data_IF_001717865674
#
_entry.id   IF_001717865674
#
_cell.length_a   1.000
_cell.length_b   1.000
_cell.length_c   1.000
_cell.angle_alpha   90.00
_cell.angle_beta   90.00
_cell.angle_gamma   90.00
#
_symmetry.space_group_name_H-M   'P 1'
#
loop_
_entity.id
_entity.type
_entity.pdbx_description
1 polymer ?
#
# COMPACT_ATOMS: atom_id res chain seq x y z
N UNK A 1 -21.96 12.36 -22.06
CA UNK A 1 -20.88 12.10 -22.90
C UNK A 1 -19.26 12.90 -22.56
N UNK A 2 -19.49 14.04 -22.86
CA UNK A 2 -18.38 14.73 -22.77
C UNK A 2 -18.45 15.21 -21.13
N UNK A 3 -19.00 15.59 -20.44
CA UNK A 3 -18.95 15.93 -18.92
C UNK A 3 -18.29 14.55 -18.41
N UNK A 4 -18.72 13.39 -18.98
CA UNK A 4 -18.21 12.12 -17.72
C UNK A 4 -16.69 11.77 -18.23
N UNK A 5 -16.24 11.90 -19.69
CA UNK A 5 -15.42 12.37 -20.19
C UNK A 5 -14.29 12.84 -19.58
N UNK A 6 -14.49 13.99 -18.91
CA UNK A 6 -14.02 15.51 -17.77
C UNK A 6 -13.90 14.54 -16.77
N UNK A 7 -14.65 14.17 -16.15
CA UNK A 7 -15.06 13.30 -15.18
C UNK A 7 -13.79 12.20 -14.97
N UNK A 8 -13.78 11.81 -15.68
CA UNK A 8 -13.36 10.25 -15.58
C UNK A 8 -11.12 10.67 -16.11
N UNK A 9 -10.98 11.42 -17.01
CA UNK A 9 -10.16 12.67 -16.62
C UNK A 9 -9.27 13.14 -15.20
N UNK A 10 -10.09 13.78 -14.76
CA UNK A 10 -9.91 14.80 -13.54
C UNK A 10 -9.82 13.75 -12.38
N UNK A 11 -10.70 12.36 -12.13
CA UNK A 11 -9.97 11.52 -11.58
C UNK A 11 -8.32 10.30 -11.72
N UNK A 12 -7.85 10.90 -13.00
CA UNK A 12 -6.83 10.17 -13.09
C UNK A 12 -5.89 11.21 -12.68
N UNK A 13 -5.86 12.87 -13.11
CA UNK A 13 -5.00 13.38 -12.92
C UNK A 13 -4.70 13.53 -11.02
N UNK A 14 -6.15 13.62 -10.72
CA UNK A 14 -6.16 13.39 -8.80
C UNK A 14 -4.93 12.49 -8.60
N UNK A 15 -4.69 10.93 -9.00
CA UNK A 15 -4.17 10.13 -8.67
C UNK A 15 -2.78 10.25 -8.64
N UNK A 16 -2.17 11.40 -9.61
CA UNK A 16 -1.02 11.66 -9.85
C UNK A 16 -0.49 12.72 -8.98
N UNK A 17 -1.73 13.40 -8.32
CA UNK A 17 -1.12 14.07 -7.51
C UNK A 17 -0.80 13.47 -6.23
N UNK A 18 -1.56 12.89 -6.01
CA UNK A 18 -1.44 12.00 -4.85
C UNK A 18 -0.10 11.09 -4.66
N UNK A 19 0.27 10.38 -5.76
CA UNK A 19 1.48 10.00 -5.77
C UNK A 19 2.19 11.29 -5.79
N UNK A 20 2.83 12.43 -6.26
CA UNK A 20 3.42 13.13 -6.40
C UNK A 20 3.98 13.41 -4.87
N UNK A 21 2.64 13.93 -4.24
CA UNK A 21 2.41 14.14 -3.01
C UNK A 21 2.96 13.19 -1.64
N UNK A 22 2.53 12.11 -1.98
CA UNK A 22 2.93 10.72 -1.62
C UNK A 22 4.12 10.00 -1.62
N UNK A 23 4.38 10.17 -2.59
CA UNK A 23 6.07 9.53 -3.15
C UNK A 23 7.71 10.76 -3.14
N UNK A 24 6.86 12.05 -3.46
CA UNK A 24 7.76 13.29 -3.95
C UNK A 24 8.21 12.93 -5.85
N UNK A 25 7.34 12.16 -6.45
CA UNK A 25 7.81 12.28 -7.94
C UNK A 25 8.55 13.40 -8.62
N UNK A 26 8.06 14.70 -8.07
CA UNK A 26 8.91 15.70 -8.99
C UNK A 26 10.22 15.06 -8.03
N UNK A 27 10.81 14.73 -7.38
CA UNK A 27 12.34 14.99 -6.76
C UNK A 27 12.24 13.45 -6.34
N UNK A 28 12.88 12.89 -7.73
CA UNK A 28 13.15 11.74 -7.72
C UNK A 28 14.65 10.88 -6.94
N UNK A 29 14.46 9.79 -6.54
CA UNK A 29 15.34 9.66 -5.54
C UNK A 29 16.74 9.06 -5.96
N UNK A 30 16.95 7.91 -7.37
CA UNK A 30 17.69 7.66 -7.83
C UNK A 30 18.70 9.03 -9.33
N UNK A 31 19.63 8.38 -9.71
CA UNK A 31 20.73 9.20 -10.02
C UNK A 31 20.02 8.82 -11.59
N UNK A 32 19.92 7.55 -11.91
CA UNK A 32 19.39 6.72 -13.13
C UNK A 32 17.66 6.87 -13.17
N UNK A 33 17.53 6.87 -14.64
CA UNK A 33 16.33 6.94 -15.31
C UNK A 33 15.62 5.39 -15.14
N UNK A 34 16.20 4.96 -15.41
CA UNK A 34 15.92 2.83 -15.17
C UNK A 34 15.54 2.65 -13.61
N UNK A 35 16.72 3.10 -12.56
CA UNK A 35 15.98 2.75 -11.23
C UNK A 35 14.60 3.81 -10.63
N UNK A 36 14.74 4.75 -11.52
CA UNK A 36 13.74 5.52 -11.23
C UNK A 36 12.18 5.34 -11.84
N UNK A 37 12.33 4.57 -13.17
CA UNK A 37 11.34 4.14 -13.72
C UNK A 37 11.13 2.62 -12.61
N UNK A 38 11.72 1.71 -12.08
CA UNK A 38 11.16 0.93 -11.09
C UNK A 38 10.66 1.51 -9.60
N UNK A 39 11.21 2.81 -9.23
CA UNK A 39 10.68 3.42 -8.09
C UNK A 39 9.20 3.99 -8.85
N UNK A 40 9.24 4.45 -9.49
CA UNK A 40 7.62 5.07 -9.78
C UNK A 40 6.62 3.73 -10.22
N UNK A 41 7.30 2.66 -10.70
CA UNK A 41 6.53 1.57 -10.78
C UNK A 41 6.09 0.78 -9.43
N UNK A 42 6.91 0.79 -8.37
CA UNK A 42 6.83 0.12 -7.32
C UNK A 42 5.71 1.65 -6.33
N UNK A 43 5.63 2.47 -6.78
CA UNK A 43 4.75 3.57 -5.84
C UNK A 43 3.54 3.15 -6.38
N UNK A 44 3.49 3.05 -7.53
CA UNK A 44 2.17 2.99 -8.32
C UNK A 44 1.50 1.47 -7.94
N UNK A 45 2.24 0.44 -7.58
CA UNK A 45 1.68 -0.46 -7.15
C UNK A 45 1.46 -0.72 -5.68
N UNK A 46 1.99 0.01 -5.10
CA UNK A 46 2.01 0.94 -3.84
C UNK A 46 0.46 1.43 -3.56
N UNK A 47 -0.04 2.03 -4.26
CA UNK A 47 -1.28 2.95 -4.43
C UNK A 47 -2.52 1.89 -4.78
N UNK A 48 -2.40 1.07 -5.96
CA UNK A 48 -3.28 0.37 -5.82
C UNK A 48 -3.57 -0.52 -4.97
N UNK A 49 -2.83 -0.86 -3.85
CA UNK A 49 -3.01 -1.99 -2.40
C UNK A 49 -3.25 -0.82 -1.62
N UNK A 50 -2.74 0.18 -1.62
CA UNK A 50 -3.60 1.48 -0.54
C UNK A 50 -5.18 1.35 -0.50
N UNK A 51 -5.34 2.00 -2.17
CA UNK A 51 -7.32 2.15 -2.39
C UNK A 51 -7.89 0.59 -1.73
N UNK A 52 -7.18 -0.33 -2.21
CA UNK A 52 -7.86 -1.65 -2.43
C UNK A 52 -7.80 -2.22 -0.69
N UNK A 53 -7.10 -1.77 -0.04
CA UNK A 53 -6.74 -2.37 1.40
C UNK A 53 -8.03 -1.50 2.40
N UNK A 54 -7.58 0.17 2.46
CA UNK A 54 -8.05 1.21 3.15
C UNK A 54 -10.07 1.05 2.84
N UNK A 55 -10.13 0.11 1.48
CA UNK A 55 -11.23 0.25 1.30
C UNK A 55 -11.92 -1.44 1.84
N UNK A 56 -11.51 -2.46 1.83
CA UNK A 56 -11.66 -3.61 2.41
C UNK A 56 -11.59 -3.86 4.20
N UNK A 57 -10.63 -3.25 4.15
CA UNK A 57 -9.69 -3.71 6.14
C UNK A 57 -10.28 -2.65 6.76
N UNK A 58 -10.55 -3.06 8.43
CA UNK A 58 -10.73 -1.85 9.03
C UNK A 58 -9.50 -1.72 9.59
N UNK A 59 -9.29 -0.41 8.64
CA UNK A 59 -7.54 0.11 8.86
C UNK A 59 -7.67 0.51 10.26
N UNK A 60 -8.67 1.21 10.93
CA UNK A 60 -8.68 1.56 12.15
C UNK A 60 -7.60 0.58 13.34
N UNK A 61 -7.54 -0.46 13.15
CA UNK A 61 -7.31 -1.48 14.06
C UNK A 61 -5.72 -1.47 13.81
N UNK A 62 -5.34 -0.98 12.44
CA UNK A 62 -3.87 -0.31 12.20
C UNK A 62 -2.82 0.80 12.69
N UNK A 63 -4.38 1.83 13.36
CA UNK A 63 -4.21 3.11 13.46
C UNK A 63 -3.96 4.12 12.40
N UNK A 64 -4.79 3.31 11.61
CA UNK A 64 -4.96 4.11 10.16
C UNK A 64 -6.24 4.98 10.11
N UNK A 65 -6.17 6.28 10.19
CA UNK A 65 -8.30 6.93 9.47
C UNK A 65 -8.16 6.90 7.77
N UNK A 66 -9.02 6.84 7.60
CA UNK A 66 -9.71 7.05 5.86
C UNK A 66 -8.87 8.13 6.02
N UNK A 67 -8.47 9.50 5.90
CA UNK A 67 -7.42 10.23 5.73
C UNK A 67 -6.79 10.25 5.40
N UNK A 68 -5.90 8.98 5.98
CA UNK A 68 -4.49 8.99 6.02
C UNK A 68 -3.33 8.70 4.73
N UNK A 69 -2.26 9.50 4.69
CA UNK A 69 -1.89 9.13 3.55
C UNK A 69 -1.04 8.35 3.13
N UNK A 70 -0.81 8.02 2.05
CA UNK A 70 -0.41 6.40 1.68
C UNK A 70 1.25 6.52 2.42
N UNK A 71 1.74 7.55 2.60
CA UNK A 71 2.83 7.25 3.11
C UNK A 71 2.61 6.42 5.06
N UNK A 72 1.74 6.97 5.73
CA UNK A 72 1.82 6.43 6.52
C UNK A 72 0.99 5.22 6.40
N UNK A 73 -0.02 5.02 5.56
CA UNK A 73 -0.31 3.50 4.98
C UNK A 73 1.35 2.89 4.94
N UNK A 74 2.06 2.89 4.19
CA UNK A 74 3.17 1.96 4.17
C UNK A 74 3.83 1.55 5.28
N UNK A 75 4.57 3.20 6.20
CA UNK A 75 4.65 2.96 7.14
C UNK A 75 4.03 1.95 8.41
N UNK A 76 2.90 1.88 8.55
CA UNK A 76 2.08 1.60 9.38
C UNK A 76 1.47 0.06 9.22
N UNK A 77 1.51 0.14 8.01
CA UNK A 77 0.94 -1.65 7.11
C UNK A 77 1.90 -2.12 6.67
N UNK A 78 2.61 -1.78 5.82
CA UNK A 78 3.83 -2.67 4.89
C UNK A 78 5.06 -3.14 5.20
N UNK A 79 5.53 -1.86 6.31
CA UNK A 79 6.81 -1.77 6.31
C UNK A 79 7.29 -3.20 7.69
N UNK A 80 5.76 -3.71 8.18
CA UNK A 80 5.78 -4.77 8.92
C UNK A 80 6.67 -5.67 8.71
N UNK A 81 7.58 -6.46 10.02
CA UNK A 81 8.52 -7.89 9.05
C UNK A 81 7.96 -9.10 9.25
N UNK A 82 7.71 -9.75 8.34
CA UNK A 82 6.91 -11.03 8.35
C UNK A 82 7.66 -12.10 7.76
N UNK A 83 7.93 -13.35 8.17
CA UNK A 83 8.54 -14.53 7.83
C UNK A 83 7.67 -15.60 7.49
N UNK A 84 7.73 -15.93 6.91
CA UNK A 84 7.12 -17.60 6.64
C UNK A 84 8.38 -18.70 7.52
N UNK A 85 7.62 -19.40 7.98
CA UNK A 85 8.04 -20.42 8.80
C UNK A 85 7.49 -21.69 9.10
N UNK A 86 8.44 -22.36 8.85
CA UNK A 86 7.92 -24.24 8.70
C UNK A 86 7.30 -24.28 9.83
N UNK A 87 6.02 -24.97 10.47
CA UNK A 87 5.47 -25.73 11.62
C UNK A 87 4.77 -26.33 11.51
N UNK A 88 5.03 -27.49 12.03
CA UNK A 88 4.79 -29.15 11.97
C UNK A 88 3.66 -29.41 10.71
N UNK A 89 4.49 -29.14 9.63
CA UNK A 89 4.34 -29.32 8.42
C UNK A 89 3.63 -28.49 7.89
N UNK A 90 3.37 -27.23 8.24
CA UNK A 90 2.52 -26.07 7.74
C UNK A 90 3.55 -25.23 7.28
N UNK A 91 3.87 -23.97 6.33
CA UNK A 91 3.83 -23.00 6.89
C UNK A 91 3.29 -21.94 7.27
N UNK A 92 3.74 -21.23 8.00
CA UNK A 92 3.10 -20.31 8.70
C UNK A 92 3.38 -18.96 8.58
N UNK A 93 2.70 -17.86 8.51
CA UNK A 93 3.75 -16.27 8.44
C UNK A 93 3.19 -16.22 10.39
N UNK A 94 4.78 -15.39 10.30
CA UNK A 94 5.29 -15.12 11.37
C UNK A 94 4.98 -13.73 11.01
N UNK A 95 4.13 -12.54 12.19
CA UNK A 95 4.31 -11.55 11.70
C UNK A 95 5.07 -10.97 13.11
N UNK A 96 6.55 -10.38 12.64
CA UNK A 96 6.59 -9.60 14.13
C UNK A 96 6.55 -7.87 14.80
N UNK A 97 5.18 -8.00 14.75
CA UNK A 97 4.32 -6.73 15.74
C UNK A 97 3.60 -6.97 16.84
N UNK A 98 3.44 -6.17 17.87
CA UNK A 98 2.77 -6.32 18.83
C UNK A 98 1.09 -5.91 18.80
N UNK A 99 0.74 -5.48 17.17
CA UNK A 99 -0.52 -5.23 17.02
C UNK A 99 -0.86 -6.12 16.56
N UNK A 100 -1.77 -6.63 17.20
CA UNK A 100 -3.04 -8.05 16.72
C UNK A 100 -3.68 -8.13 15.71
N UNK A 101 -4.31 -6.80 15.67
CA UNK A 101 -4.74 -6.29 13.83
C UNK A 101 -4.24 -7.36 13.14
N UNK A 102 -2.90 -7.43 12.83
CA UNK A 102 -2.11 -8.49 11.76
C UNK A 102 -2.93 -9.86 11.85
N UNK A 103 -3.37 -10.34 13.22
CA UNK A 103 -3.35 -12.03 13.21
C UNK A 103 -4.37 -12.36 12.43
N UNK A 104 -5.30 -11.21 11.81
CA UNK A 104 -6.51 -11.44 10.98
C UNK A 104 -6.94 -11.90 9.33
N UNK A 105 -6.44 -10.57 8.57
CA UNK A 105 -6.14 -10.13 7.52
C UNK A 105 -5.35 -11.67 6.60
N UNK A 106 -4.51 -11.96 7.13
CA UNK A 106 -3.80 -12.69 6.41
C UNK A 106 -3.89 -14.56 6.79
N UNK A 107 -4.79 -14.73 7.23
CA UNK A 107 -5.35 -16.47 7.68
C UNK A 107 -5.47 -16.94 6.53
N UNK A 108 -4.81 -18.24 6.17
CA UNK A 108 -5.42 -19.07 4.75
C UNK A 108 -6.11 -19.94 5.52
N UNK A 109 -6.54 -20.53 4.96
CA UNK A 109 -7.78 -21.62 5.12
C UNK A 109 -7.06 -22.85 5.73
N UNK A 110 -5.62 -22.42 5.67
CA UNK A 110 -4.37 -24.03 6.07
C UNK A 110 -3.68 -22.95 7.86
N UNK A 111 -4.38 -21.50 8.44
CA UNK A 111 -3.61 -21.17 9.31
C UNK A 111 -3.69 -19.81 9.39
#
# INVERSE_FOLDING_TARGET
DIVEFYNLRGGKERIFDDMNNGFGWSRLPKSFMAENTVFLLLTALIHNFYKTIMSRLDTKAFGLKKTSRIKAFVFRFISVPAKWIMTARQYVLNIYTENRAYAKPFKTEFG
#
